data_IF_673554460487
#
_entry.id   IF_673554460487
#
_cell.length_a   1.000
_cell.length_b   1.000
_cell.length_c   1.000
_cell.angle_alpha   90.00
_cell.angle_beta   90.00
_cell.angle_gamma   90.00
#
_symmetry.space_group_name_H-M   'P 1'
#
loop_
_entity.id
_entity.type
_entity.pdbx_description
1 polymer ?
#
# COMPACT_ATOMS: atom_id res chain seq x y z
N UNK A 1 99.30 90.34 38.93
CA UNK A 1 99.54 89.68 40.59
C UNK A 1 99.78 87.92 40.67
N UNK A 2 100.87 87.03 40.56
CA UNK A 2 100.95 85.76 40.89
C UNK A 2 102.13 85.78 41.29
N UNK A 3 102.72 85.89 42.44
CA UNK A 3 102.98 85.54 43.88
C UNK A 3 103.31 83.72 43.73
N UNK A 4 104.57 83.63 43.04
CA UNK A 4 105.06 82.15 42.87
C UNK A 4 105.64 82.20 44.30
N UNK A 5 105.58 81.20 44.79
CA UNK A 5 106.21 81.00 46.40
C UNK A 5 107.64 80.66 46.23
N UNK A 6 108.19 81.11 46.60
CA UNK A 6 109.40 80.33 47.28
C UNK A 6 109.34 78.67 47.23
N UNK A 7 110.24 77.31 46.75
CA UNK A 7 109.52 76.44 46.81
C UNK A 7 110.81 75.98 47.95
N UNK A 8 110.14 75.90 49.06
CA UNK A 8 110.83 75.50 50.28
C UNK A 8 110.67 73.80 50.63
N UNK A 9 111.73 73.12 49.79
CA UNK A 9 112.18 71.61 50.32
C UNK A 9 112.39 71.40 51.59
N UNK A 10 111.66 71.34 51.99
CA UNK A 10 111.52 70.49 53.69
C UNK A 10 111.83 69.22 53.75
N UNK A 11 112.83 68.68 54.06
CA UNK A 11 113.08 67.27 54.60
C UNK A 11 111.94 67.16 56.16
N UNK A 12 112.03 65.74 56.12
CA UNK A 12 111.11 65.41 57.38
C UNK A 12 112.78 65.33 58.28
N UNK A 13 113.63 65.63 58.32
CA UNK A 13 114.54 65.17 59.42
C UNK A 13 115.05 66.86 59.39
N UNK A 14 114.84 67.63 60.13
CA UNK A 14 115.23 68.88 61.00
C UNK A 14 115.62 70.34 59.59
N UNK A 15 115.79 70.08 58.64
CA UNK A 15 116.29 70.78 58.33
C UNK A 15 115.45 72.17 57.01
N UNK A 16 115.40 72.86 56.92
CA UNK A 16 114.76 73.33 55.61
C UNK A 16 115.27 73.99 54.49
N UNK A 17 115.17 73.90 53.23
CA UNK A 17 116.37 74.64 52.59
C UNK A 17 115.56 75.58 51.46
N UNK A 18 116.52 76.59 51.29
CA UNK A 18 115.53 77.65 50.42
C UNK A 18 116.89 77.83 49.57
N UNK A 19 116.53 78.37 48.20
CA UNK A 19 117.17 78.90 46.87
C UNK A 19 117.02 80.39 47.01
N UNK A 20 118.54 81.22 47.71
CA UNK A 20 118.49 82.67 47.41
C UNK A 20 119.39 83.16 46.66
N UNK A 21 118.95 83.98 46.01
CA UNK A 21 119.14 84.51 44.87
C UNK A 21 120.29 86.34 45.74
N UNK A 22 121.09 86.35 46.47
CA UNK A 22 121.79 87.31 47.16
C UNK A 22 122.47 88.45 45.93
N UNK A 23 122.94 89.76 46.14
CA UNK A 23 123.27 90.57 45.37
C UNK A 23 124.98 90.61 45.89
N UNK A 24 125.99 90.32 45.44
CA UNK A 24 127.31 90.88 46.28
C UNK A 24 127.84 92.40 45.78
N UNK A 25 127.46 92.19 44.26
CA UNK A 25 127.80 93.56 43.54
C UNK A 25 126.84 94.23 42.43
N UNK A 26 127.00 95.59 41.60
CA UNK A 26 126.62 95.57 40.64
C UNK A 26 126.77 94.66 39.64
N UNK A 27 127.90 93.74 39.71
CA UNK A 27 128.08 93.31 38.43
C UNK A 27 128.03 91.36 38.68
N UNK A 28 127.55 91.12 39.75
CA UNK A 28 127.60 89.56 40.41
C UNK A 28 126.42 89.53 41.60
N UNK A 29 125.97 88.93 41.16
CA UNK A 29 124.74 87.71 42.38
C UNK A 29 125.37 86.06 42.93
N UNK A 30 125.02 85.86 43.78
CA UNK A 30 125.46 84.47 44.23
C UNK A 30 123.76 83.46 44.41
N UNK A 31 123.80 82.70 43.68
CA UNK A 31 123.05 81.55 44.02
C UNK A 31 123.43 80.91 45.15
N UNK A 32 122.65 80.81 46.39
CA UNK A 32 123.19 80.11 47.63
C UNK A 32 121.81 79.24 47.68
N UNK A 33 121.93 77.97 48.04
CA UNK A 33 121.26 77.14 48.67
C UNK A 33 121.45 76.86 49.91
N UNK A 34 120.34 77.32 51.19
CA UNK A 34 120.80 77.55 52.43
C UNK A 34 120.10 76.78 53.26
N UNK A 35 120.14 75.97 53.96
CA UNK A 35 119.67 75.32 54.83
C UNK A 35 119.52 76.27 55.96
N UNK A 36 117.95 75.98 56.45
CA UNK A 36 117.52 77.09 57.80
C UNK A 36 117.41 75.91 58.59
N UNK A 37 118.33 76.41 59.70
CA UNK A 37 118.52 75.78 60.93
C UNK A 37 118.43 76.89 62.22
N UNK A 38 117.68 76.43 63.56
CA UNK A 38 117.37 76.96 64.40
C UNK A 38 117.95 77.54 65.18
N UNK A 39 119.53 77.73 65.47
CA UNK A 39 121.04 78.20 65.74
C UNK A 39 121.35 79.10 65.19
N UNK A 40 121.89 79.20 63.75
CA UNK A 40 122.50 79.52 62.33
C UNK A 40 122.21 78.61 61.22
N UNK A 41 121.63 79.82 60.30
CA UNK A 41 121.36 79.00 58.43
C UNK A 41 122.67 78.69 58.30
N UNK A 42 122.90 77.93 57.21
CA UNK A 42 124.12 76.74 56.84
C UNK A 42 124.28 77.09 55.71
N UNK A 43 124.91 77.75 54.60
CA UNK A 43 124.91 77.77 53.35
C UNK A 43 126.04 76.48 52.88
N UNK A 44 125.30 75.55 52.14
CA UNK A 44 125.85 74.64 51.45
C UNK A 44 126.27 74.39 49.93
N UNK A 45 125.57 75.41 49.63
CA UNK A 45 126.37 75.97 48.43
C UNK A 45 125.73 77.43 47.78
N UNK A 46 126.93 77.79 47.64
CA UNK A 46 126.91 78.99 47.09
C UNK A 46 127.70 79.63 45.78
N UNK A 47 126.78 79.46 44.75
CA UNK A 47 127.54 79.67 43.43
C UNK A 47 127.71 81.56 43.10
N UNK A 48 128.50 82.10 42.66
CA UNK A 48 128.87 83.07 42.36
C UNK A 48 128.22 83.70 40.77
N UNK A 49 127.21 84.33 40.44
CA UNK A 49 126.44 83.64 39.21
C UNK A 49 126.60 85.41 38.57
N UNK A 50 127.89 85.50 37.84
CA UNK A 50 128.08 87.13 37.49
C UNK A 50 126.56 87.18 36.74
N UNK A 51 126.23 88.97 36.75
CA UNK A 51 124.94 89.59 36.09
C UNK A 51 125.29 89.53 34.11
N UNK A 52 124.47 88.88 33.91
CA UNK A 52 124.83 88.51 32.67
C UNK A 52 125.07 89.88 31.98
N UNK A 53 125.72 90.20 31.20
CA UNK A 53 126.09 91.16 29.79
C UNK A 53 125.12 91.63 29.07
N UNK A 54 124.63 92.53 28.70
CA UNK A 54 123.51 93.03 27.92
C UNK A 54 123.77 92.19 26.86
N UNK A 55 124.62 91.86 26.36
CA UNK A 55 125.13 90.99 24.91
C UNK A 55 124.49 90.02 25.20
N UNK A 56 125.06 88.83 25.95
CA UNK A 56 124.62 88.10 26.60
C UNK A 56 122.89 87.66 26.74
N UNK A 57 122.32 88.81 27.40
CA UNK A 57 120.75 89.10 27.40
C UNK A 57 120.11 88.79 26.34
N UNK A 58 120.69 89.99 25.20
CA UNK A 58 120.04 90.04 24.03
C UNK A 58 119.89 88.79 23.16
N UNK A 59 121.25 88.24 23.37
CA UNK A 59 121.17 87.22 22.22
C UNK A 59 120.43 86.11 22.95
N UNK A 60 120.36 85.66 24.10
CA UNK A 60 119.25 84.65 24.68
C UNK A 60 118.14 85.09 24.38
N UNK A 61 117.77 86.60 24.69
CA UNK A 61 116.29 86.87 23.84
C UNK A 61 116.37 86.93 22.13
N UNK A 62 117.00 87.10 21.57
CA UNK A 62 117.19 86.93 20.40
C UNK A 62 116.97 85.06 19.84
N UNK A 63 117.56 84.37 20.54
CA UNK A 63 117.24 83.08 20.83
C UNK A 63 115.63 82.20 21.01
N UNK A 64 115.32 82.66 21.66
CA UNK A 64 114.30 82.09 22.61
C UNK A 64 112.97 83.02 22.00
N UNK A 65 113.40 84.25 21.33
CA UNK A 65 112.36 84.94 20.36
C UNK A 65 112.12 84.33 18.70
N UNK A 66 112.99 83.74 18.43
CA UNK A 66 113.64 83.25 17.00
C UNK A 66 112.79 81.57 17.35
N UNK A 67 113.25 80.89 18.55
CA UNK A 67 112.53 79.67 19.00
C UNK A 67 110.67 79.45 19.02
N UNK A 68 110.26 80.72 19.51
CA UNK A 68 109.00 80.75 19.58
C UNK A 68 108.43 81.16 18.49
N UNK A 69 108.88 81.86 17.53
CA UNK A 69 108.44 82.45 16.27
C UNK A 69 108.58 81.65 14.99
N UNK A 70 109.28 80.10 15.24
CA UNK A 70 109.14 79.27 14.53
C UNK A 70 108.68 78.35 14.54
N UNK A 71 108.39 78.09 15.83
CA UNK A 71 107.28 77.17 16.60
C UNK A 71 105.48 78.17 16.05
N UNK A 72 105.30 79.43 16.53
CA UNK A 72 104.13 79.67 16.13
C UNK A 72 104.36 79.63 14.50
N UNK A 73 105.23 79.58 13.45
CA UNK A 73 105.03 79.48 11.82
C UNK A 73 104.42 78.08 11.74
N UNK A 74 105.29 77.22 12.35
CA UNK A 74 104.54 75.63 12.50
C UNK A 74 103.38 75.69 12.70
N UNK A 75 103.26 75.70 14.02
CA UNK A 75 101.45 75.83 14.53
C UNK A 75 100.62 76.15 13.28
N UNK A 76 101.03 77.57 12.46
CA UNK A 76 99.91 78.11 11.31
C UNK A 76 100.16 77.02 10.38
N UNK A 77 100.96 76.32 9.77
CA UNK A 77 100.63 75.38 9.01
C UNK A 77 100.11 74.28 9.21
N UNK A 78 100.60 73.78 10.67
CA UNK A 78 99.38 72.52 11.08
C UNK A 78 97.90 73.19 10.94
N UNK A 79 97.50 74.39 11.84
CA UNK A 79 96.35 74.90 11.23
C UNK A 79 95.70 74.73 10.08
N UNK A 80 96.34 75.46 9.11
CA UNK A 80 95.97 75.53 7.35
C UNK A 80 95.66 74.28 7.13
N UNK A 81 96.72 72.53 7.11
CA UNK A 81 96.60 71.56 7.03
C UNK A 81 95.39 70.62 6.99
N UNK A 82 95.50 71.41 8.54
CA UNK A 82 93.97 70.62 9.64
C UNK A 82 92.31 71.28 8.35
N UNK A 83 92.56 72.76 8.65
CA UNK A 83 91.49 73.32 7.78
C UNK A 83 90.96 72.81 6.48
N UNK A 84 92.35 72.31 5.66
CA UNK A 84 92.14 72.09 4.34
C UNK A 84 91.46 70.65 4.15
N UNK A 85 92.02 69.17 5.23
CA UNK A 85 91.52 68.15 5.54
C UNK A 85 89.93 68.49 5.79
N UNK A 86 90.04 69.46 6.94
CA UNK A 86 88.41 69.19 7.29
C UNK A 86 87.28 70.10 6.36
N UNK A 87 87.72 70.62 5.65
CA UNK A 87 87.16 71.63 4.23
C UNK A 87 86.40 70.54 3.12
N UNK A 88 87.52 69.48 2.92
CA UNK A 88 87.78 68.41 1.74
C UNK A 88 87.17 67.29 2.61
N UNK A 89 87.38 67.03 3.46
CA UNK A 89 86.24 66.23 4.63
C UNK A 89 84.82 66.28 4.49
N UNK A 90 84.50 67.93 4.84
CA UNK A 90 82.92 68.22 4.75
C UNK A 90 82.16 68.44 3.29
N UNK A 91 83.27 68.82 2.39
CA UNK A 91 82.40 68.74 0.92
C UNK A 91 82.35 67.04 0.15
N UNK A 92 83.07 66.16 0.66
CA UNK A 92 82.65 64.64 0.16
C UNK A 92 81.74 64.11 1.00
N UNK A 93 81.60 64.43 2.08
CA UNK A 93 80.83 64.36 3.12
C UNK A 93 79.53 64.52 3.30
N UNK A 94 79.32 65.43 2.84
CA UNK A 94 77.65 66.61 2.13
C UNK A 94 77.70 65.45 0.61
N UNK A 95 78.49 65.54 0.29
CA UNK A 95 78.21 65.03 -1.50
C UNK A 95 77.46 63.54 -1.04
N UNK A 96 78.20 63.00 -0.46
CA UNK A 96 77.67 61.34 -0.09
C UNK A 96 76.22 61.60 0.48
N UNK A 97 76.15 62.44 1.40
CA UNK A 97 74.33 62.53 2.02
C UNK A 97 73.54 63.04 1.22
N UNK A 98 74.05 63.65 0.45
CA UNK A 98 73.00 64.11 -1.09
C UNK A 98 72.78 63.43 -1.90
N UNK A 99 73.80 62.18 -1.96
CA UNK A 99 73.91 60.88 -2.82
C UNK A 99 72.65 59.82 -2.71
N UNK A 100 72.65 59.68 -1.22
CA UNK A 100 72.18 59.12 -0.04
C UNK A 100 70.61 59.47 -0.04
N UNK A 101 70.38 60.90 0.05
CA UNK A 101 69.08 61.41 0.33
C UNK A 101 68.11 61.12 -1.26
N UNK A 102 68.97 61.23 -2.18
CA UNK A 102 68.65 61.10 -3.48
C UNK A 102 67.94 59.79 -3.88
N UNK A 103 68.69 58.69 -3.40
CA UNK A 103 68.37 57.41 -3.65
C UNK A 103 67.63 57.06 -2.83
N UNK A 104 67.15 57.27 -1.15
CA UNK A 104 66.01 56.66 -0.66
C UNK A 104 64.84 57.73 -1.02
N UNK A 105 65.16 59.02 -1.13
CA UNK A 105 63.47 59.69 -2.47
C UNK A 105 63.11 58.65 -3.70
N UNK A 106 64.18 58.28 -4.23
CA UNK A 106 63.99 57.38 -5.40
C UNK A 106 63.32 55.90 -4.86
N UNK A 107 63.79 55.28 -4.06
CA UNK A 107 63.23 53.76 -3.24
C UNK A 107 61.42 54.10 -2.94
N UNK A 108 62.00 55.46 -1.60
CA UNK A 108 60.47 56.13 -1.05
C UNK A 108 59.20 56.23 -2.43
N UNK A 109 59.51 56.63 -3.68
CA UNK A 109 58.39 57.30 -4.71
C UNK A 109 58.29 55.56 -5.74
N UNK A 110 59.17 54.85 -5.41
CA UNK A 110 58.76 53.30 -6.18
C UNK A 110 57.92 52.43 -5.31
N UNK A 111 58.22 52.57 -3.91
CA UNK A 111 57.72 52.30 -2.27
C UNK A 111 55.84 52.19 -2.59
N UNK A 112 55.93 53.77 -2.70
CA UNK A 112 54.60 54.59 -3.30
C UNK A 112 53.93 54.18 -4.48
N UNK A 113 54.41 54.16 -5.44
CA UNK A 113 54.00 53.45 -6.72
C UNK A 113 53.56 51.97 -6.55
N UNK A 114 54.12 51.26 -6.18
CA UNK A 114 54.03 49.84 -5.76
C UNK A 114 52.96 49.90 -4.89
N UNK A 115 52.41 50.41 -4.51
CA UNK A 115 51.39 50.27 -3.08
C UNK A 115 50.31 51.13 -3.79
N UNK A 116 50.37 51.66 -4.74
CA UNK A 116 49.67 52.59 -5.51
C UNK A 116 48.72 51.38 -6.41
N UNK A 117 49.80 50.60 -7.01
CA UNK A 117 49.65 49.38 -8.09
C UNK A 117 48.15 48.20 -7.06
N UNK A 118 49.17 47.74 -5.65
CA UNK A 118 48.39 47.32 -5.05
C UNK A 118 47.24 47.38 -4.85
N UNK A 119 46.79 48.24 -4.03
CA UNK A 119 45.61 48.87 -3.86
C UNK A 119 44.43 49.21 -4.93
N UNK A 120 44.80 49.30 -6.22
CA UNK A 120 44.35 49.43 -7.30
C UNK A 120 43.77 47.77 -7.86
N UNK A 121 44.83 46.82 -7.71
CA UNK A 121 44.45 45.60 -8.14
C UNK A 121 43.74 44.80 -6.70
N UNK A 122 43.62 45.20 -5.28
CA UNK A 122 42.71 44.95 -4.70
C UNK A 122 41.67 45.48 -4.45
N UNK A 123 41.20 46.62 -4.83
CA UNK A 123 39.61 47.15 -5.39
C UNK A 123 39.55 46.30 -6.90
N UNK A 124 39.86 45.76 -7.63
CA UNK A 124 39.57 45.44 -8.88
C UNK A 124 38.95 43.69 -8.53
N UNK A 125 39.79 42.85 -7.78
CA UNK A 125 39.22 41.67 -7.11
C UNK A 125 38.55 41.93 -6.10
N UNK A 126 38.43 42.64 -5.21
CA UNK A 126 37.10 42.93 -4.59
C UNK A 126 36.14 43.24 -5.64
N UNK A 127 35.83 44.22 -6.43
CA UNK A 127 34.29 43.98 -7.29
C UNK A 127 34.09 42.57 -7.81
N UNK A 128 35.35 42.14 -8.55
CA UNK A 128 34.90 41.08 -8.69
C UNK A 128 34.55 39.35 -8.20
N UNK A 129 34.83 39.69 -6.76
CA UNK A 129 34.75 38.82 -5.75
C UNK A 129 33.02 39.28 -5.10
N UNK A 130 32.43 40.48 -4.87
CA UNK A 130 31.26 41.09 -5.07
C UNK A 130 30.59 40.88 -6.00
N UNK A 131 30.66 41.27 -7.33
CA UNK A 131 29.88 40.50 -8.67
C UNK A 131 29.89 39.48 -8.49
N UNK A 132 30.50 37.96 -8.36
CA UNK A 132 30.63 36.72 -7.83
C UNK A 132 29.59 36.68 -6.74
N UNK A 133 29.15 36.89 -5.44
CA UNK A 133 29.24 37.09 -5.02
C UNK A 133 27.61 37.52 -4.95
N UNK A 134 27.21 38.53 -5.65
CA UNK A 134 25.51 38.57 -6.19
C UNK A 134 25.28 37.71 -6.86
N UNK A 135 26.14 37.04 -7.88
CA UNK A 135 25.36 36.23 -9.19
C UNK A 135 24.80 34.62 -8.06
N UNK A 136 26.14 34.70 -7.36
CA UNK A 136 25.77 33.57 -6.76
C UNK A 136 24.48 33.32 -5.81
N UNK A 137 23.64 34.53 -5.07
CA UNK A 137 22.90 35.01 -4.36
C UNK A 137 22.04 35.01 -5.53
N UNK A 138 21.82 35.73 -6.64
CA UNK A 138 20.60 35.46 -7.62
C UNK A 138 20.43 34.03 -7.83
N UNK A 139 21.35 33.39 -8.35
CA UNK A 139 21.32 31.74 -8.55
C UNK A 139 20.34 31.24 -7.35
N UNK A 140 20.85 31.06 -6.23
CA UNK A 140 20.31 30.58 -5.03
C UNK A 140 18.65 31.26 -4.82
N UNK A 141 18.75 31.99 -4.82
CA UNK A 141 17.44 32.77 -4.67
C UNK A 141 16.38 31.70 -6.02
N UNK A 142 17.15 31.90 -7.35
CA UNK A 142 16.30 31.80 -8.68
C UNK A 142 15.48 30.20 -7.74
N UNK A 143 17.15 29.62 -7.66
CA UNK A 143 16.47 27.58 -7.52
C UNK A 143 15.78 27.66 -6.03
N UNK A 144 15.59 28.16 -5.50
CA UNK A 144 14.84 28.16 -3.97
C UNK A 144 13.29 28.67 -4.94
N UNK A 145 13.36 29.61 -5.39
CA UNK A 145 11.89 29.75 -6.08
C UNK A 145 11.56 28.56 -7.15
N UNK A 146 12.11 27.79 -7.90
CA UNK A 146 11.93 26.51 -8.51
C UNK A 146 11.14 25.36 -7.60
N UNK A 147 12.20 25.28 -6.80
CA UNK A 147 11.82 23.83 -6.08
C UNK A 147 10.51 24.24 -4.90
N UNK A 148 10.34 25.44 -4.85
CA UNK A 148 9.49 25.83 -4.20
C UNK A 148 7.71 25.79 -5.25
N UNK A 149 8.09 26.07 -6.35
CA UNK A 149 7.01 25.79 -7.58
C UNK A 149 6.79 24.52 -7.79
N UNK A 150 7.60 23.41 -8.14
CA UNK A 150 7.97 22.28 -8.31
C UNK A 150 7.05 21.52 -6.88
N UNK A 151 7.25 21.76 -5.89
CA UNK A 151 7.22 21.12 -4.22
C UNK A 151 5.17 21.71 -4.54
N UNK A 152 5.13 22.68 -4.91
CA UNK A 152 3.27 22.46 -4.96
C UNK A 152 2.53 22.13 -5.93
N UNK A 153 3.60 21.66 -6.77
CA UNK A 153 3.11 21.22 -8.11
C UNK A 153 2.61 19.51 -7.96
N UNK A 154 4.13 19.41 -7.21
CA UNK A 154 3.91 18.02 -6.76
C UNK A 154 2.87 17.25 -5.82
N UNK A 155 2.28 18.28 -4.42
CA UNK A 155 1.34 18.77 -3.75
C UNK A 155 0.24 18.56 -4.53
N UNK A 156 -0.03 19.34 -5.09
CA UNK A 156 -1.41 19.58 -5.90
C UNK A 156 -1.77 17.74 -7.23
N UNK A 157 -0.70 17.50 -7.61
CA UNK A 157 -0.58 16.14 -8.35
C UNK A 157 -0.90 15.04 -7.25
N UNK A 158 -0.11 14.96 -5.81
CA UNK A 158 -0.66 13.95 -4.92
C UNK A 158 -1.84 14.34 -4.52
N UNK A 159 -2.86 15.34 -4.51
CA UNK A 159 -3.78 15.51 -3.65
C UNK A 159 -4.88 15.19 -5.04
N UNK A 160 -4.87 15.53 -5.98
CA UNK A 160 -5.55 15.09 -7.48
C UNK A 160 -5.50 13.31 -7.08
N UNK A 161 -4.18 12.88 -6.90
CA UNK A 161 -4.57 11.03 -7.36
C UNK A 161 -5.05 10.44 -5.87
N UNK A 162 -5.16 11.41 -4.56
CA UNK A 162 -5.27 10.51 -3.86
C UNK A 162 -6.77 10.94 -3.91
N UNK A 163 -7.45 11.95 -4.40
CA UNK A 163 -8.96 12.01 -5.09
C UNK A 163 -9.27 11.28 -5.75
N UNK A 164 -9.06 11.06 -6.61
CA UNK A 164 -9.25 9.74 -7.28
C UNK A 164 -8.80 9.06 -6.91
N UNK A 165 -8.33 8.07 -6.16
CA UNK A 165 -8.12 6.98 -5.50
C UNK A 165 -9.65 6.75 -4.81
N UNK A 166 -9.85 7.73 -4.06
CA UNK A 166 -10.95 7.46 -3.08
C UNK A 166 -12.06 7.65 -3.79
N UNK A 167 -12.15 8.30 -5.29
CA UNK A 167 -13.23 7.92 -5.85
C UNK A 167 -13.27 7.03 -6.41
N UNK A 168 -12.70 6.22 -6.91
CA UNK A 168 -12.58 4.89 -7.07
C UNK A 168 -12.67 3.69 -6.26
N UNK A 169 -11.96 3.89 -5.02
CA UNK A 169 -12.56 2.98 -4.00
C UNK A 169 -14.09 2.97 -3.22
N UNK A 170 -14.57 4.50 -3.45
CA UNK A 170 -16.05 4.87 -3.65
C UNK A 170 -17.13 3.78 -4.48
N UNK A 171 -16.85 3.80 -5.71
CA UNK A 171 -17.27 3.42 -6.78
C UNK A 171 -16.90 1.65 -6.64
N UNK A 172 -16.05 1.31 -6.51
CA UNK A 172 -15.43 -0.33 -6.38
C UNK A 172 -16.71 -0.98 -5.26
N UNK A 173 -16.43 -0.33 -3.67
CA UNK A 173 -17.40 -0.54 -3.00
C UNK A 173 -18.67 -0.07 -3.46
N UNK A 174 -19.40 0.47 -4.04
CA UNK A 174 -20.80 0.47 -4.43
C UNK A 174 -21.42 -0.26 -5.24
N UNK A 175 -20.45 -1.07 -6.10
CA UNK A 175 -20.44 -2.02 -7.24
C UNK A 175 -20.24 -3.30 -5.82
N UNK A 176 -19.63 -3.27 -5.49
CA UNK A 176 -19.83 -4.65 -4.06
C UNK A 176 -20.73 -4.69 -3.43
N UNK A 177 -21.38 -3.77 -3.15
CA UNK A 177 -23.22 -3.22 -2.73
C UNK A 177 -23.83 -4.06 -3.38
N UNK A 178 -24.09 -3.57 -4.56
CA UNK A 178 -24.95 -3.82 -5.65
C UNK A 178 -24.85 -5.48 -5.98
N UNK A 179 -23.32 -5.86 -6.29
CA UNK A 179 -23.69 -7.34 -6.33
C UNK A 179 -23.73 -8.39 -4.52
N UNK A 180 -23.66 -7.41 -3.73
CA UNK A 180 -23.95 -8.61 -2.42
C UNK A 180 -25.63 -8.72 -2.41
N UNK A 181 -26.46 -7.33 -2.52
CA UNK A 181 -27.85 -7.31 -2.55
C UNK A 181 -28.39 -8.22 -3.63
N UNK A 182 -27.69 -8.04 -4.81
CA UNK A 182 -27.97 -8.89 -5.74
C UNK A 182 -28.29 -10.78 -5.80
N UNK A 183 -27.32 -11.04 -5.07
CA UNK A 183 -26.38 -12.40 -4.11
C UNK A 183 -27.36 -12.66 -3.65
N UNK A 184 -27.93 -11.82 -2.47
CA UNK A 184 -28.81 -12.31 -1.35
C UNK A 184 -30.27 -12.22 -2.25
N UNK A 185 -30.95 -11.67 -3.03
CA UNK A 185 -31.93 -11.97 -3.77
C UNK A 185 -32.15 -13.29 -4.26
N UNK A 186 -31.05 -13.73 -5.51
CA UNK A 186 -30.95 -15.03 -5.88
C UNK A 186 -31.25 -16.00 -4.93
N UNK A 187 -30.24 -15.82 -3.72
CA UNK A 187 -30.15 -17.34 -2.32
C UNK A 187 -31.85 -16.83 -1.93
N UNK A 188 -32.17 -16.31 -1.70
CA UNK A 188 -34.13 -15.97 -1.30
C UNK A 188 -34.49 -16.41 -2.69
N UNK A 189 -34.27 -15.94 -3.65
CA UNK A 189 -35.79 -16.96 -4.77
C UNK A 189 -34.72 -18.40 -4.63
N UNK A 190 -33.65 -19.11 -5.07
CA UNK A 190 -33.39 -20.07 -4.81
C UNK A 190 -34.01 -20.99 -3.53
N UNK A 191 -34.23 -20.55 -2.75
CA UNK A 191 -34.71 -20.91 -1.39
C UNK A 191 -35.88 -21.10 -1.26
N UNK A 192 -36.78 -20.24 -1.90
CA UNK A 192 -38.37 -20.33 -2.29
C UNK A 192 -38.50 -21.42 -3.29
N UNK A 193 -37.44 -21.68 -4.62
CA UNK A 193 -37.80 -22.39 -5.43
C UNK A 193 -37.44 -23.74 -4.72
N UNK A 194 -36.76 -23.90 -3.69
CA UNK A 194 -36.44 -25.03 -3.55
C UNK A 194 -37.65 -25.85 -2.56
N UNK A 195 -37.92 -24.77 -1.83
CA UNK A 195 -39.28 -25.29 -1.05
C UNK A 195 -40.50 -25.70 -2.05
N UNK A 196 -40.81 -25.16 -3.10
CA UNK A 196 -41.34 -25.30 -4.13
C UNK A 196 -41.24 -26.73 -4.70
N UNK A 197 -40.15 -27.06 -5.00
CA UNK A 197 -39.94 -28.23 -6.16
C UNK A 197 -40.06 -29.50 -4.26
N UNK A 198 -39.94 -28.97 -3.65
CA UNK A 198 -40.14 -30.24 -2.44
C UNK A 198 -41.73 -30.32 -2.22
N UNK A 199 -41.94 -29.66 -2.51
CA UNK A 199 -43.68 -29.55 -2.15
C UNK A 199 -44.37 -30.13 -3.55
N UNK A 200 -43.76 -29.97 -4.53
CA UNK A 200 -44.37 -31.10 -5.73
C UNK A 200 -43.62 -32.26 -5.55
N UNK A 201 -42.48 -32.44 -5.21
CA UNK A 201 -42.07 -33.46 -4.89
C UNK A 201 -43.10 -34.77 -4.22
N UNK A 202 -43.50 -34.16 -2.73
CA UNK A 202 -44.58 -34.78 -1.82
C UNK A 202 -45.57 -34.94 -3.17
N UNK A 203 -46.06 -33.88 -3.62
CA UNK A 203 -47.34 -34.43 -4.55
C UNK A 203 -47.18 -34.98 -5.63
N UNK A 204 -46.45 -35.03 -6.36
CA UNK A 204 -46.03 -35.94 -6.83
C UNK A 204 -45.92 -37.31 -6.48
N UNK A 205 -45.15 -37.66 -5.35
CA UNK A 205 -45.36 -39.04 -4.83
C UNK A 205 -46.75 -39.10 -3.78
N UNK A 206 -47.38 -38.50 -3.55
CA UNK A 206 -48.53 -38.94 -3.50
C UNK A 206 -49.60 -39.21 -4.26
N UNK A 207 -49.43 -38.45 -5.57
CA UNK A 207 -50.05 -38.65 -7.07
C UNK A 207 -49.73 -39.94 -7.28
N UNK A 208 -48.48 -40.08 -7.49
CA UNK A 208 -48.05 -41.64 -7.90
C UNK A 208 -48.54 -42.57 -7.12
N UNK A 209 -48.56 -42.97 -5.70
CA UNK A 209 -49.25 -43.53 -4.57
C UNK A 209 -50.47 -44.08 -5.19
N UNK A 210 -51.48 -42.74 -5.15
CA UNK A 210 -52.81 -42.95 -5.84
C UNK A 210 -52.76 -43.68 -6.87
N UNK A 211 -52.56 -43.46 -7.95
CA UNK A 211 -52.52 -44.46 -9.30
C UNK A 211 -52.05 -45.30 -8.68
N UNK A 212 -51.31 -45.92 -7.99
CA UNK A 212 -50.80 -47.60 -7.59
C UNK A 212 -51.78 -48.31 -6.96
N UNK A 213 -52.70 -47.47 -5.72
CA UNK A 213 -54.08 -48.17 -5.36
C UNK A 213 -55.34 -47.99 -6.37
N UNK A 214 -55.63 -47.01 -7.21
CA UNK A 214 -56.52 -47.33 -8.54
C UNK A 214 -56.45 -48.41 -9.33
N UNK A 215 -54.83 -48.90 -9.73
CA UNK A 215 -54.42 -49.39 -10.39
C UNK A 215 -54.65 -50.98 -10.00
N UNK A 216 -54.39 -50.97 -8.36
CA UNK A 216 -55.07 -52.01 -7.88
C UNK A 216 -56.61 -52.56 -7.70
N UNK A 217 -57.44 -51.50 -7.59
CA UNK A 217 -58.63 -51.78 -6.90
C UNK A 217 -59.29 -51.31 -8.78
N UNK A 218 -58.51 -51.41 -9.79
CA UNK A 218 -58.78 -51.44 -11.17
C UNK A 218 -59.15 -53.24 -11.26
N UNK A 219 -57.93 -53.41 -11.04
CA UNK A 219 -56.97 -55.03 -11.32
C UNK A 219 -58.44 -55.96 -10.42
N UNK A 220 -58.88 -55.46 -9.54
CA UNK A 220 -59.86 -56.38 -8.65
C UNK A 220 -61.09 -56.31 -9.13
N UNK A 221 -61.70 -54.90 -9.06
CA UNK A 221 -62.94 -54.78 -10.21
C UNK A 221 -62.75 -55.55 -11.47
N UNK A 222 -61.63 -55.31 -12.38
CA UNK A 222 -61.53 -56.18 -13.29
C UNK A 222 -61.68 -58.20 -13.19
N UNK A 223 -60.97 -58.49 -12.29
CA UNK A 223 -61.42 -59.47 -10.91
C UNK A 223 -62.63 -59.85 -11.57
N UNK A 224 -63.20 -59.57 -10.36
CA UNK A 224 -64.95 -59.35 -10.11
C UNK A 224 -65.56 -59.41 -11.13
N UNK A 225 -65.63 -58.66 -12.66
CA UNK A 225 -66.35 -58.61 -13.47
C UNK A 225 -65.89 -59.91 -14.27
N UNK A 226 -64.78 -60.31 -14.04
CA UNK A 226 -64.57 -61.71 -14.80
C UNK A 226 -65.72 -62.75 -14.42
N UNK A 227 -65.36 -63.05 -12.91
CA UNK A 227 -66.34 -63.70 -12.20
C UNK A 227 -67.54 -63.83 -12.34
N UNK A 228 -68.62 -62.46 -12.34
CA UNK A 228 -69.63 -61.34 -13.13
C UNK A 228 -69.84 -62.24 -13.92
N UNK A 229 -68.94 -62.39 -15.42
CA UNK A 229 -68.85 -62.88 -16.19
C UNK A 229 -69.19 -64.74 -16.61
N UNK A 230 -68.37 -65.25 -16.10
CA UNK A 230 -67.89 -66.22 -15.45
C UNK A 230 -69.91 -67.29 -14.92
N UNK A 231 -70.54 -66.24 -14.11
CA UNK A 231 -71.62 -66.31 -13.26
C UNK A 231 -72.83 -66.53 -14.60
N UNK A 232 -72.67 -65.33 -14.88
CA UNK A 232 -73.56 -64.69 -16.36
C UNK A 232 -73.51 -65.92 -17.32
N UNK A 233 -72.77 -66.60 -17.48
CA UNK A 233 -72.36 -67.33 -18.77
C UNK A 233 -73.25 -68.50 -18.28
N UNK A 234 -72.77 -69.41 -16.42
CA UNK A 234 -73.35 -70.20 -15.89
C UNK A 234 -75.11 -70.25 -16.31
N UNK A 235 -75.69 -69.14 -15.95
CA UNK A 235 -77.27 -68.75 -15.32
C UNK A 235 -77.50 -68.83 -17.02
N UNK A 236 -76.97 -68.25 -18.03
CA UNK A 236 -77.40 -68.33 -19.48
C UNK A 236 -77.31 -69.87 -19.80
N UNK A 237 -76.42 -70.44 -19.54
CA UNK A 237 -76.26 -72.03 -19.82
C UNK A 237 -77.62 -72.57 -19.19
N UNK A 238 -77.76 -72.52 -17.81
CA UNK A 238 -79.05 -73.11 -17.25
C UNK A 238 -80.18 -72.59 -17.83
N UNK A 239 -80.67 -71.17 -18.04
CA UNK A 239 -81.86 -70.67 -18.77
C UNK A 239 -82.04 -71.60 -20.06
N UNK A 240 -81.15 -71.96 -21.18
CA UNK A 240 -80.64 -72.53 -22.42
C UNK A 240 -81.69 -73.72 -22.22
N UNK A 241 -80.99 -74.33 -21.43
CA UNK A 241 -81.20 -75.78 -20.31
C UNK A 241 -82.26 -75.52 -19.88
N UNK A 242 -82.82 -74.95 -19.54
CA UNK A 242 -84.56 -74.92 -18.66
C UNK A 242 -85.33 -74.83 -20.17
N UNK A 243 -85.22 -73.55 -20.67
CA UNK A 243 -85.78 -73.51 -22.08
C UNK A 243 -85.40 -74.88 -23.24
N UNK A 244 -85.16 -75.52 -23.36
CA UNK A 244 -84.92 -76.33 -24.08
C UNK A 244 -86.19 -78.14 -23.34
N UNK A 245 -85.96 -77.94 -21.70
CA UNK A 245 -86.81 -78.77 -21.02
C UNK A 245 -87.78 -78.29 -21.15
N UNK A 246 -88.51 -77.09 -21.15
CA UNK A 246 -89.75 -76.02 -21.34
C UNK A 246 -90.54 -76.64 -22.88
N UNK A 247 -89.38 -76.85 -23.71
CA UNK A 247 -89.82 -77.33 -25.11
C UNK A 247 -90.11 -78.57 -24.84
N UNK A 248 -89.78 -79.27 -24.56
CA UNK A 248 -89.38 -80.64 -24.63
C UNK A 248 -91.28 -81.28 -23.55
N UNK A 249 -91.41 -80.56 -22.35
CA UNK A 249 -92.16 -80.24 -21.97
C UNK A 249 -94.08 -79.67 -22.96
N UNK A 250 -93.38 -78.56 -23.55
CA UNK A 250 -95.08 -78.08 -24.37
C UNK A 250 -94.62 -79.09 -25.44
N UNK A 251 -93.76 -79.55 -26.13
CA UNK A 251 -94.29 -80.79 -27.12
C UNK A 251 -94.57 -82.37 -26.73
N UNK A 252 -95.08 -82.72 -25.43
CA UNK A 252 -95.25 -83.56 -24.68
C UNK A 252 -96.33 -83.50 -24.04
N UNK A 253 -97.33 -82.13 -23.76
CA UNK A 253 -98.65 -81.45 -23.62
C UNK A 253 -99.06 -81.40 -24.81
N UNK A 254 -98.46 -80.85 -26.19
CA UNK A 254 -99.17 -81.40 -27.27
C UNK A 254 -99.75 -82.44 -27.74
N UNK A 255 -98.18 -83.06 -27.77
CA UNK A 255 -98.92 -84.86 -27.76
C UNK A 255 -99.98 -85.31 -26.84
N UNK A 256 -100.05 -85.40 -25.67
CA UNK A 256 -100.81 -85.21 -24.88
C UNK A 256 -102.04 -84.86 -25.37
N UNK A 257 -102.85 -83.60 -25.92
CA UNK A 257 -103.95 -83.15 -26.18
C UNK A 257 -103.97 -83.98 -27.29
N UNK A 258 -103.13 -84.11 -27.99
CA UNK A 258 -103.57 -85.07 -29.85
C UNK A 258 -104.09 -86.29 -29.38
N UNK A 259 -103.56 -86.90 -27.87
CA UNK A 259 -104.02 -87.82 -27.63
C UNK A 259 -105.60 -88.08 -27.01
N UNK A 260 -105.97 -86.75 -26.38
CA UNK A 260 -107.00 -86.91 -25.51
C UNK A 260 -108.04 -86.91 -26.59
N UNK A 261 -107.57 -85.83 -27.73
CA UNK A 261 -108.73 -85.49 -28.93
C UNK A 261 -108.74 -86.97 -29.88
N UNK A 262 -107.98 -87.66 -30.22
CA UNK A 262 -107.78 -88.92 -30.79
C UNK A 262 -109.15 -90.33 -29.61
N UNK A 263 -108.78 -90.58 -28.30
CA UNK A 263 -109.23 -90.91 -27.48
C UNK A 263 -110.81 -90.42 -27.37
N UNK A 264 -110.74 -89.18 -27.59
CA UNK A 264 -112.29 -88.49 -27.44
C UNK A 264 -113.21 -88.60 -29.13
N UNK A 265 -112.53 -88.90 -30.25
CA UNK A 265 -113.39 -89.42 -31.37
C UNK A 265 -113.32 -90.48 -31.39
N UNK A 266 -112.30 -91.71 -30.74
CA UNK A 266 -112.79 -93.17 -30.53
C UNK A 266 -113.94 -93.52 -29.99
N UNK A 267 -114.22 -92.54 -28.25
CA UNK A 267 -115.20 -92.80 -27.58
C UNK A 267 -116.88 -92.08 -28.44
N UNK A 268 -116.36 -91.15 -29.14
CA UNK A 268 -117.70 -90.92 -29.81
C UNK A 268 -117.87 -91.83 -30.52
N UNK A 269 -117.48 -92.81 -31.16
CA UNK A 269 -117.62 -93.42 -32.37
C UNK A 269 -118.46 -94.97 -31.60
N UNK A 270 -117.21 -95.24 -30.28
CA UNK A 270 -118.38 -96.30 -29.47
C UNK A 270 -119.33 -96.09 -28.70
N UNK A 271 -119.88 -94.68 -28.77
CA UNK A 271 -120.81 -94.46 -28.36
C UNK A 271 -122.24 -94.69 -29.46
N UNK A 272 -121.59 -93.85 -30.54
CA UNK A 272 -123.01 -93.93 -31.79
C UNK A 272 -122.91 -95.71 -32.32
N UNK A 273 -121.57 -96.80 -31.75
CA UNK A 273 -122.22 -98.20 -32.21
C UNK A 273 -123.21 -98.39 -31.49
N UNK A 274 -122.78 -98.21 -29.94
CA UNK A 274 -123.95 -98.57 -29.00
C UNK A 274 -125.03 -97.98 -29.08
N UNK A 275 -125.64 -97.04 -29.55
CA UNK A 275 -126.91 -96.74 -29.94
C UNK A 275 -127.47 -97.60 -31.14
N UNK A 276 -126.42 -98.09 -32.21
CA UNK A 276 -126.98 -98.65 -33.63
C UNK A 276 -127.27 -99.78 -32.50
N UNK A 277 -126.61 -100.68 -31.92
CA UNK A 277 -126.72 -101.69 -30.76
C UNK A 277 -128.24 -101.70 -30.19
N UNK A 278 -128.28 -100.97 -29.47
CA UNK A 278 -129.86 -100.97 -28.74
C UNK A 278 -131.04 -100.25 -29.85
N UNK A 279 -130.62 -100.18 -31.06
CA UNK A 279 -131.59 -99.81 -31.94
C UNK A 279 -132.06 -101.12 -32.40
N UNK A 280 -131.37 -101.91 -32.80
CA UNK A 280 -131.27 -103.57 -33.01
C UNK A 280 -132.24 -103.96 -31.98
N UNK A 281 -131.49 -104.39 -30.71
CA UNK A 281 -132.30 -104.96 -29.68
C UNK A 281 -133.82 -104.45 -29.87
N UNK A 282 -134.44 -103.42 -29.84
CA UNK A 282 -135.55 -103.00 -29.95
C UNK A 282 -136.45 -103.61 -31.06
N UNK A 283 -135.47 -103.76 -32.29
CA UNK A 283 -136.37 -103.66 -33.19
C UNK A 283 -136.56 -105.86 -33.11
N UNK A 284 -135.64 -106.77 -32.76
CA UNK A 284 -135.60 -107.64 -32.59
C UNK A 284 -136.44 -108.12 -30.99
N UNK A 285 -136.46 -106.92 -30.11
CA UNK A 285 -137.96 -107.34 -29.18
C UNK A 285 -139.14 -107.31 -29.59
N UNK A 286 -139.05 -105.84 -30.27
CA UNK A 286 -141.13 -106.52 -31.05
C UNK A 286 -140.81 -107.08 -31.77
N UNK A 287 -139.96 -108.03 -32.55
CA UNK A 287 -140.28 -109.47 -33.84
C UNK A 287 -140.33 -110.73 -32.43
N UNK A 288 -139.80 -110.47 -31.57
CA UNK A 288 -139.96 -111.83 -30.39
C UNK A 288 -141.50 -111.53 -29.89
N UNK A 289 -142.07 -110.30 -29.46
CA UNK A 289 -143.52 -109.92 -29.21
C UNK A 289 -144.34 -110.47 -30.17
N UNK A 290 -143.77 -110.01 -31.65
CA UNK A 290 -144.92 -110.45 -32.74
C UNK A 290 -145.25 -111.71 -32.64
N UNK A 291 -144.05 -112.69 -32.76
CA UNK A 291 -143.74 -114.15 -33.09
C UNK A 291 -144.47 -114.81 -31.51
N UNK A 292 -144.54 -114.52 -30.45
CA UNK A 292 -145.05 -115.22 -29.53
C UNK A 292 -146.60 -114.76 -29.56
N UNK A 293 -146.93 -113.96 -29.91
CA UNK A 293 -148.49 -113.89 -29.93
C UNK A 293 -149.20 -114.53 -30.99
N UNK A 294 -148.57 -114.41 -32.40
CA UNK A 294 -149.04 -115.40 -33.21
C UNK A 294 -148.59 -117.36 -32.79
N UNK A 295 -147.90 -117.17 -31.77
CA UNK A 295 -147.19 -118.99 -31.57
C UNK A 295 -148.40 -118.87 -30.09
N UNK A 296 -149.19 -117.99 -29.90
CA UNK A 296 -150.55 -118.04 -28.50
C UNK A 296 -151.72 -118.74 -29.27
N UNK A 297 -151.84 -117.68 -30.45
CA UNK A 297 -152.55 -117.47 -32.06
C UNK A 297 -153.17 -119.11 -32.48
N UNK A 298 -151.75 -119.97 -32.86
CA UNK A 298 -151.82 -121.33 -33.54
C UNK A 298 -151.85 -122.42 -32.47
N UNK A 299 -151.73 -121.85 -31.34
CA UNK A 299 -151.80 -122.63 -29.79
C UNK A 299 -153.50 -122.85 -29.24
N UNK A 300 -154.06 -121.84 -29.49
CA UNK A 300 -155.69 -121.67 -29.27
C UNK A 300 -156.34 -122.43 -30.34
N UNK A 301 -155.75 -122.39 -31.86
CA UNK A 301 -156.48 -123.21 -33.06
C UNK A 301 -156.25 -124.53 -32.99
N UNK A 302 -154.88 -124.88 -32.19
CA UNK A 302 -155.08 -126.54 -32.14
C UNK A 302 -155.55 -127.05 -31.30
N UNK A 303 -155.74 -126.42 -29.97
CA UNK A 303 -156.79 -126.70 -28.67
C UNK A 303 -158.59 -126.55 -29.39
N UNK A 304 -158.59 -125.95 -30.33
CA UNK A 304 -160.13 -126.31 -31.36
C UNK A 304 -160.21 -127.13 -32.07
N UNK A 305 -158.73 -127.05 -32.36
CA UNK A 305 -159.14 -128.55 -33.66
C UNK A 305 -159.33 -129.68 -33.40
N UNK A 306 -158.44 -130.42 -31.93
CA UNK A 306 -158.58 -130.98 -31.45
C UNK A 306 -159.90 -131.57 -30.54
N UNK A 307 -160.86 -130.74 -30.29
CA UNK A 307 -161.81 -130.59 -29.50
C UNK A 307 -163.16 -131.06 -30.82
N UNK A 308 -162.79 -130.72 -32.35
CA UNK A 308 -163.72 -131.13 -33.18
C UNK A 308 -163.57 -132.49 -33.70
N UNK A 309 -162.32 -133.10 -33.66
CA UNK A 309 -161.81 -134.22 -33.64
C UNK A 309 -162.65 -135.54 -33.21
N UNK A 310 -163.21 -135.24 -31.86
CA UNK A 310 -163.80 -136.44 -30.92
C UNK A 310 -165.31 -136.14 -31.36
N UNK A 311 -166.13 -135.32 -32.05
CA UNK A 311 -166.70 -135.43 -32.57
C UNK A 311 -167.69 -136.09 -34.05
N UNK A 312 -166.57 -136.62 -34.47
CA UNK A 312 -166.97 -137.86 -35.60
C UNK A 312 -165.81 -138.89 -35.28
N UNK A 313 -166.06 -140.40 -34.93
CA UNK A 313 -167.42 -141.10 -35.54
C UNK A 313 -167.12 -142.33 -34.35
N UNK A 314 -168.28 -142.76 -33.91
CA UNK A 314 -169.91 -143.81 -34.57
C UNK A 314 -169.55 -144.16 -35.97
#
# INVERSE_FOLDING_TARGET
CSNTPNPILSSSSGSSYILAIKNLSHSSLTLEIIELNEFRNIVHLSFEIPSAGEEFVRSNYCSIYRKLKNEIEQYKQQIKSLNDQLTSLTVSKTKDLQNLKAEFSKQKQLLDDKLRDLDQKLFVEQTKWNETEQNLIGKVQHLQIEIKSRDDLLEKKRKNHEEQYQEWKEKLNQEITKRHTKVREIEEKRESLAAELEVIKIERDQLQQNSKKNDEELNEIKKDLLKANEIIRKLQGEVRSNHEKMKILNESKHRQDEMVSTNKSALDRLSNDLKLCLQQIKIKEKEIERLTEENSNHKQQCDQLETQLMSSKN
#
